data_IF_906934909388
#
_entry.id   IF_906934909388
#
_cell.length_a   1.000
_cell.length_b   1.000
_cell.length_c   1.000
_cell.angle_alpha   90.00
_cell.angle_beta   90.00
_cell.angle_gamma   90.00
#
_symmetry.space_group_name_H-M   'P 1'
#
loop_
_entity.id
_entity.type
_entity.pdbx_description
1 polymer ?
#
# COMPACT_ATOMS: atom_id res chain seq x y z
N UNK A 1 10.83 -8.18 -13.01
CA UNK A 1 9.99 -8.63 -12.06
C UNK A 1 9.19 -7.42 -10.93
N UNK A 2 9.97 -6.34 -10.90
CA UNK A 2 8.56 -5.55 -10.04
C UNK A 2 8.05 -4.23 -10.90
N UNK A 3 7.77 -4.17 -12.45
CA UNK A 3 7.35 -3.27 -13.57
C UNK A 3 6.07 -3.45 -12.98
N UNK A 4 5.71 -4.49 -12.90
CA UNK A 4 3.80 -4.58 -12.96
C UNK A 4 3.74 -4.14 -11.39
N UNK A 5 4.40 -3.59 -10.59
CA UNK A 5 3.94 -2.83 -9.70
C UNK A 5 3.71 -1.24 -9.44
N UNK A 6 3.02 -1.35 -11.15
CA UNK A 6 2.69 0.41 -11.61
C UNK A 6 1.84 1.08 -10.68
N UNK A 7 1.18 0.76 -9.38
CA UNK A 7 0.50 1.14 -8.20
C UNK A 7 0.70 1.42 -7.34
N UNK A 8 1.48 2.50 -6.97
CA UNK A 8 1.69 3.06 -5.15
C UNK A 8 0.62 2.77 -4.75
N UNK A 9 0.46 1.98 -3.31
CA UNK A 9 -0.75 2.03 -2.82
C UNK A 9 -0.37 2.78 -1.04
N UNK A 10 -0.90 3.48 -0.35
CA UNK A 10 -0.78 3.96 0.96
C UNK A 10 -2.20 3.62 1.30
N UNK A 11 -2.35 3.57 2.57
CA UNK A 11 -3.58 3.21 3.35
C UNK A 11 -3.10 3.60 4.82
N UNK A 12 -3.91 4.46 5.55
CA UNK A 12 -3.62 4.70 6.90
C UNK A 12 -5.85 4.70 7.38
N UNK A 13 -5.41 3.98 8.87
CA UNK A 13 -6.31 3.46 9.67
C UNK A 13 -7.76 2.54 9.01
N UNK A 14 -7.77 1.97 8.05
CA UNK A 14 -8.41 1.53 7.15
C UNK A 14 -9.54 2.16 6.76
N UNK A 15 -9.57 3.28 6.74
CA UNK A 15 -10.82 4.94 6.49
C UNK A 15 -9.96 5.39 5.41
N UNK A 16 -8.67 5.61 5.14
CA UNK A 16 -8.21 6.30 4.47
C UNK A 16 -6.95 5.50 3.15
N UNK A 17 -7.27 5.98 1.90
CA UNK A 17 -6.10 5.28 1.21
C UNK A 17 -5.90 6.55 -0.14
N UNK A 18 -4.90 6.45 -0.11
CA UNK A 18 -4.18 7.08 -1.83
C UNK A 18 -3.49 5.93 -2.70
N UNK A 19 -4.18 5.75 -3.92
CA UNK A 19 -3.79 4.73 -4.70
C UNK A 19 -3.36 5.19 -6.06
N UNK A 20 -1.97 4.96 -6.84
CA UNK A 20 -1.70 5.63 -7.98
C UNK A 20 -1.86 4.44 -9.31
N UNK A 21 -2.53 4.82 -10.43
CA UNK A 21 -3.04 3.93 -10.92
C UNK A 21 -2.05 4.46 -12.35
N UNK A 22 -0.73 5.00 -12.65
CA UNK A 22 0.35 5.29 -13.16
C UNK A 22 1.17 5.67 -12.80
N UNK A 23 2.24 5.39 -12.95
CA UNK A 23 3.83 5.51 -12.76
C UNK A 23 3.69 7.16 -13.05
N UNK A 24 3.66 7.06 -14.97
CA UNK A 24 3.99 8.42 -15.59
C UNK A 24 3.32 9.76 -16.06
N UNK A 25 2.09 9.65 -14.90
CA UNK A 25 0.74 10.50 -15.24
C UNK A 25 0.50 10.62 -13.41
N UNK A 26 0.38 11.95 -12.73
CA UNK A 26 -0.66 12.29 -11.44
C UNK A 26 -1.99 12.17 -11.52
N UNK A 27 -2.44 10.43 -11.71
CA UNK A 27 -3.57 9.62 -11.55
C UNK A 27 -3.63 8.82 -10.46
N UNK A 28 -4.42 9.53 -9.60
CA UNK A 28 -4.33 8.32 -7.91
C UNK A 28 -6.11 9.13 -7.77
N UNK A 29 -6.76 8.02 -6.91
CA UNK A 29 -7.70 7.92 -6.19
C UNK A 29 -7.42 8.45 -4.71
N UNK A 30 -7.81 8.86 -4.12
CA UNK A 30 -8.00 9.77 -2.48
C UNK A 30 -9.24 8.86 -2.13
N UNK A 31 -9.40 8.28 -1.01
CA UNK A 31 -10.45 8.06 -0.51
C UNK A 31 -10.09 8.52 1.11
N UNK A 32 -11.30 9.36 1.39
CA UNK A 32 -10.93 10.05 3.40
C UNK A 32 -12.65 9.46 4.05
N UNK A 33 -12.46 8.70 4.90
CA UNK A 33 -12.98 8.65 5.86
C UNK A 33 -13.97 7.52 5.43
N UNK A 34 -13.27 6.53 5.06
CA UNK A 34 -15.09 5.92 4.27
C UNK A 34 -14.11 4.14 4.52
N UNK A 35 -14.37 3.55 5.32
CA UNK A 35 -13.44 1.96 5.44
C UNK A 35 -14.52 0.86 4.39
N UNK A 36 -15.57 1.05 3.83
CA UNK A 36 -16.36 0.33 2.92
C UNK A 36 -15.34 0.55 1.46
N UNK A 37 -15.25 1.77 1.08
CA UNK A 37 -14.58 1.89 -0.24
C UNK A 37 -12.70 1.49 0.25
N UNK A 38 -12.33 1.97 1.27
CA UNK A 38 -11.12 1.33 1.46
C UNK A 38 -10.92 -0.39 1.81
N UNK A 39 -11.92 -1.12 1.87
CA UNK A 39 -12.25 -2.79 1.81
C UNK A 39 -10.74 -3.61 1.26
N UNK A 40 -11.27 -3.33 -0.26
CA UNK A 40 -10.35 -3.67 -1.67
C UNK A 40 -8.99 -3.75 -1.17
N UNK A 41 -8.67 -2.65 -0.50
CA UNK A 41 -7.32 -2.14 -0.74
C UNK A 41 -6.52 -2.30 0.39
N UNK A 42 -7.13 -2.60 1.57
CA UNK A 42 -7.31 -3.17 2.82
C UNK A 42 -6.82 -5.07 2.30
N UNK A 43 -7.72 -5.37 1.58
CA UNK A 43 -7.33 -7.40 1.40
C UNK A 43 -6.02 -7.15 0.69
N UNK A 44 -5.73 -6.47 -0.06
CA UNK A 44 -4.84 -6.21 -1.14
C UNK A 44 -3.34 -6.09 -0.32
N UNK A 45 -3.71 -4.77 0.64
CA UNK A 45 -2.24 -4.52 1.32
C UNK A 45 -1.85 -6.05 1.80
N UNK A 46 -3.24 -6.89 2.49
CA UNK A 46 -2.93 -7.86 3.40
C UNK A 46 -2.20 -9.21 2.34
N UNK A 47 -2.63 -9.28 1.18
CA UNK A 47 -2.39 -10.16 0.05
C UNK A 47 -0.63 -9.88 0.11
N UNK A 48 -0.02 -8.63 -0.04
CA UNK A 48 1.11 -8.51 -0.42
C UNK A 48 1.59 -9.07 1.13
N UNK A 49 1.53 -8.36 1.76
CA UNK A 49 2.07 -8.54 3.40
C UNK A 49 2.56 -10.50 3.66
N UNK A 50 1.11 -11.03 3.09
CA UNK A 50 1.31 -12.76 3.04
C UNK A 50 1.98 -13.61 1.87
N UNK A 51 1.98 -12.24 0.73
CA UNK A 51 3.79 -12.72 -0.48
C UNK A 51 4.68 -13.20 0.47
N UNK A 52 4.75 -12.43 1.31
CA UNK A 52 5.92 -12.84 1.89
C UNK A 52 7.89 -11.92 1.77
N UNK A 53 8.89 -12.17 1.81
CA UNK A 53 9.90 -11.42 2.01
C UNK A 53 10.61 -12.00 3.47
N UNK A 54 12.04 -11.09 3.01
CA UNK A 54 12.43 -10.71 4.39
C UNK A 54 12.29 -9.60 4.65
N UNK A 55 12.10 -9.25 6.26
CA UNK A 55 11.15 -8.19 6.36
C UNK A 55 12.81 -7.15 7.21
N UNK A 56 13.32 -5.94 7.08
CA UNK A 56 13.76 -5.59 7.11
C UNK A 56 13.61 -4.88 8.44
N UNK A 57 13.62 -5.57 9.76
CA UNK A 57 13.71 -5.00 11.07
C UNK A 57 14.99 -3.87 11.38
N UNK A 58 14.50 -3.10 11.75
CA UNK A 58 15.45 -2.22 12.67
C UNK A 58 16.04 -3.09 13.35
N UNK A 59 17.66 -2.89 13.34
CA UNK A 59 18.29 -4.01 14.41
C UNK A 59 19.15 -3.11 15.24
N UNK A 60 18.64 -3.65 16.28
CA UNK A 60 19.34 -3.24 17.54
C UNK A 60 20.82 -3.14 17.75
N UNK A 61 21.64 -2.28 16.26
CA UNK A 61 22.79 -1.98 16.71
C UNK A 61 22.79 -0.79 17.04
N UNK A 62 22.60 -0.52 18.55
CA UNK A 62 22.94 0.71 19.33
C UNK A 62 23.94 1.38 18.87
N UNK A 63 23.04 3.09 18.62
CA UNK A 63 23.97 3.94 19.11
C UNK A 63 23.33 5.06 20.33
#
# INVERSE_FOLDING_TARGET
HLDKLGDCLMIADDRHALVRFHRDHARARLIIDDSGECAPYVQRFADVVAEGGDPLSSTTLGL
#
